data_IF_707048036599
#
_entry.id   IF_707048036599
#
_cell.length_a   1.000
_cell.length_b   1.000
_cell.length_c   1.000
_cell.angle_alpha   90.00
_cell.angle_beta   90.00
_cell.angle_gamma   90.00
#
_symmetry.space_group_name_H-M   'P 1'
#
loop_
_entity.id
_entity.type
_entity.pdbx_description
1 polymer ?
#
# COMPACT_ATOMS: atom_id res chain seq x y z
N UNK A 1 -13.62 -17.48 -18.26
CA UNK A 1 -12.75 -17.10 -16.91
C UNK A 1 -11.33 -17.96 -16.70
N UNK A 2 -10.72 -17.25 -16.19
CA UNK A 2 -9.36 -17.60 -15.73
C UNK A 2 -9.18 -17.96 -14.19
N UNK A 3 -9.12 -18.77 -13.31
CA UNK A 3 -9.29 -18.63 -12.33
C UNK A 3 -8.09 -19.26 -11.88
N UNK A 4 -7.25 -18.39 -10.63
CA UNK A 4 -5.85 -18.38 -9.79
C UNK A 4 -5.66 -19.40 -8.60
N UNK A 5 -4.72 -20.06 -8.29
CA UNK A 5 -4.52 -20.85 -6.78
C UNK A 5 -2.72 -20.60 -6.68
N UNK A 6 -2.85 -21.39 -5.22
CA UNK A 6 -1.31 -20.99 -4.86
C UNK A 6 -0.48 -21.80 -5.81
N UNK A 7 -1.09 -22.53 -6.37
CA UNK A 7 0.15 -23.44 -7.64
C UNK A 7 0.57 -22.17 -8.73
N UNK A 8 -0.58 -21.70 -8.94
CA UNK A 8 -0.10 -20.66 -10.43
C UNK A 8 0.49 -18.97 -9.64
N UNK A 9 0.79 -19.63 -8.77
CA UNK A 9 1.64 -18.16 -7.84
C UNK A 9 2.84 -18.43 -6.92
N UNK A 10 3.70 -17.55 -7.48
CA UNK A 10 5.05 -17.33 -6.65
C UNK A 10 5.01 -16.62 -5.36
N UNK A 11 4.56 -17.11 -3.93
CA UNK A 11 4.48 -16.10 -2.99
C UNK A 11 5.66 -15.55 -2.84
N UNK A 12 6.65 -15.93 -2.91
CA UNK A 12 8.41 -15.92 -2.82
C UNK A 12 9.01 -14.42 -3.52
N UNK A 13 8.21 -14.13 -4.50
CA UNK A 13 8.40 -13.02 -5.02
C UNK A 13 8.21 -11.29 -4.17
N UNK A 14 6.77 -11.42 -3.32
CA UNK A 14 6.41 -10.84 -2.10
C UNK A 14 7.37 -10.75 -1.35
N UNK A 15 7.75 -11.76 -0.58
CA UNK A 15 8.82 -11.92 0.87
C UNK A 15 9.69 -10.96 0.20
N UNK A 16 10.42 -10.92 -0.39
CA UNK A 16 11.24 -10.13 -0.63
C UNK A 16 11.22 -8.43 -0.88
N UNK A 17 9.99 -7.93 -0.93
CA UNK A 17 9.55 -6.98 -1.36
C UNK A 17 9.20 -5.75 0.15
N UNK A 18 9.76 -4.61 0.11
CA UNK A 18 9.49 -3.79 1.35
C UNK A 18 7.47 -3.07 0.56
N UNK A 19 6.95 -3.67 1.89
CA UNK A 19 5.46 -3.19 1.26
C UNK A 19 5.06 -2.39 2.11
N UNK A 20 3.91 -1.38 1.80
CA UNK A 20 3.63 -0.20 2.36
C UNK A 20 2.33 -0.48 2.22
N UNK A 21 1.46 0.01 3.26
CA UNK A 21 0.00 -0.05 3.68
C UNK A 21 -0.38 1.29 3.69
N UNK A 22 -1.01 2.15 3.15
CA UNK A 22 -1.40 3.47 2.92
C UNK A 22 -2.54 3.57 3.88
N UNK A 23 -3.16 3.47 5.41
CA UNK A 23 -4.39 3.65 6.03
C UNK A 23 -4.42 2.07 6.74
N UNK A 24 -5.33 2.15 7.57
CA UNK A 24 -5.25 1.15 8.84
C UNK A 24 -6.54 0.97 9.22
N UNK A 25 -7.74 0.82 8.06
CA UNK A 25 -9.23 0.74 8.39
C UNK A 25 -9.49 -0.69 8.41
N UNK A 26 -10.88 -1.70 7.80
CA UNK A 26 -10.76 -2.58 7.83
C UNK A 26 -9.84 -3.49 6.53
N UNK A 27 -9.67 -3.15 5.44
CA UNK A 27 -8.61 -3.48 4.33
C UNK A 27 -7.27 -3.07 4.67
N UNK A 28 -7.01 -1.97 5.51
CA UNK A 28 -5.65 -1.97 5.56
C UNK A 28 -4.94 -2.82 6.99
N UNK A 29 -5.76 -3.27 7.62
CA UNK A 29 -5.83 -4.10 8.77
C UNK A 29 -5.31 -5.55 8.22
N UNK A 30 -6.36 -6.24 8.05
CA UNK A 30 -6.34 -7.46 6.85
C UNK A 30 -5.39 -7.52 6.33
N UNK A 31 -5.16 -6.89 4.76
CA UNK A 31 -3.32 -6.80 4.19
C UNK A 31 -2.88 -6.56 5.19
N UNK A 32 -2.04 -5.99 6.22
CA UNK A 32 -1.06 -6.18 6.65
C UNK A 32 -0.57 -7.23 7.14
N UNK A 33 -1.33 -7.73 8.20
CA UNK A 33 -1.53 -9.10 8.92
C UNK A 33 -1.43 -10.09 7.96
N UNK A 34 -2.04 -10.29 7.03
CA UNK A 34 -1.98 -11.12 6.23
C UNK A 34 -0.48 -11.31 5.59
N UNK A 35 -0.12 -10.32 5.00
CA UNK A 35 1.01 -10.09 4.41
C UNK A 35 2.09 -10.71 5.68
N UNK A 36 2.27 -10.19 6.75
CA UNK A 36 3.17 -10.61 7.90
C UNK A 36 3.09 -11.72 7.82
N UNK A 37 1.95 -12.38 7.98
CA UNK A 37 1.86 -13.98 8.52
C UNK A 37 1.94 -15.09 7.03
N UNK A 38 1.68 -14.26 6.33
CA UNK A 38 2.39 -14.78 5.00
C UNK A 38 4.05 -15.21 4.67
N UNK A 39 4.72 -14.56 5.64
CA UNK A 39 5.77 -14.42 5.57
C UNK A 39 6.76 -13.07 5.10
N UNK A 40 5.91 -12.05 4.62
CA UNK A 40 6.60 -10.79 4.63
C UNK A 40 7.42 -10.03 5.26
N UNK A 41 8.79 -9.63 5.03
CA UNK A 41 9.02 -9.29 6.25
C UNK A 41 8.88 -7.87 6.45
N UNK A 42 9.77 -7.10 5.38
CA UNK A 42 8.82 -5.76 5.47
C UNK A 42 7.67 -5.21 5.33
N UNK A 43 6.86 -5.36 6.28
CA UNK A 43 5.60 -4.64 5.93
C UNK A 43 4.96 -3.54 7.20
N UNK A 44 5.18 -2.35 6.62
CA UNK A 44 4.54 -0.99 7.49
C UNK A 44 3.17 -0.24 7.07
N UNK A 45 2.90 0.41 8.36
CA UNK A 45 1.75 1.58 7.68
C UNK A 45 2.15 3.08 7.58
N UNK A 46 1.69 3.54 6.53
CA UNK A 46 1.70 4.37 6.08
C UNK A 46 0.43 5.47 7.06
N UNK A 47 0.59 6.29 7.60
CA UNK A 47 -0.54 6.87 8.58
C UNK A 47 -0.50 8.27 8.61
N UNK A 48 -1.42 9.07 8.49
CA UNK A 48 -1.46 11.30 8.76
C UNK A 48 -0.74 11.15 10.22
N UNK A 49 -0.14 12.02 10.27
CA UNK A 49 0.59 12.26 11.97
C UNK A 49 -0.74 12.77 12.79
N UNK A 50 -0.60 12.41 13.50
CA UNK A 50 -1.64 12.17 15.30
C UNK A 50 -3.05 11.31 14.02
N UNK A 51 -3.20 10.80 13.77
CA UNK A 51 -4.28 9.80 13.58
C UNK A 51 -4.67 8.88 14.45
N UNK A 52 -5.77 8.81 14.37
CA UNK A 52 -6.05 7.85 15.92
C UNK A 52 -5.72 6.42 15.68
N UNK A 53 -5.68 5.69 14.47
CA UNK A 53 -5.23 4.72 14.34
C UNK A 53 -3.65 4.02 14.44
N UNK A 54 -2.95 4.90 14.54
CA UNK A 54 -1.75 4.57 15.04
C UNK A 54 -1.28 3.90 15.84
N UNK A 55 -2.23 3.84 17.54
CA UNK A 55 -1.83 3.11 18.36
C UNK A 55 -2.35 1.97 18.38
N UNK A 56 -3.23 1.72 17.61
CA UNK A 56 -3.58 0.15 16.89
C UNK A 56 -2.67 -0.45 15.87
N UNK A 57 -2.58 0.41 15.08
CA UNK A 57 -0.90 -0.42 13.99
C UNK A 57 0.09 -0.99 15.03
N UNK A 58 0.49 0.40 15.83
CA UNK A 58 1.77 -0.05 16.82
C UNK A 58 1.47 -1.16 17.43
N UNK A 59 0.09 -1.59 18.02
CA UNK A 59 -0.32 -2.30 19.39
C UNK A 59 -0.61 -3.70 18.16
N UNK A 60 -0.66 -3.80 16.94
CA UNK A 60 -0.62 -4.94 16.33
C UNK A 60 1.12 -5.20 15.81
N UNK A 61 2.23 -4.56 16.47
CA UNK A 61 3.45 -4.81 16.20
C UNK A 61 3.83 -4.28 14.65
N UNK A 62 2.97 -3.66 14.22
CA UNK A 62 4.15 -2.57 13.00
C UNK A 62 4.86 -1.31 12.83
N UNK A 63 5.99 -1.35 12.77
CA UNK A 63 6.11 0.24 12.04
C UNK A 63 5.44 1.14 11.75
N UNK A 64 4.82 2.24 12.12
CA UNK A 64 4.30 3.08 11.22
C UNK A 64 4.61 4.39 11.12
N UNK A 65 4.93 4.71 9.52
CA UNK A 65 5.84 5.87 9.57
C UNK A 65 4.42 7.12 8.35
N UNK A 66 5.32 8.26 8.03
CA UNK A 66 4.36 8.97 7.08
C UNK A 66 4.66 8.88 5.81
N UNK A 67 3.19 8.54 4.98
CA UNK A 67 3.29 8.69 4.18
C UNK A 67 4.39 9.18 2.88
N UNK A 68 5.16 9.59 2.89
CA UNK A 68 5.49 10.63 1.98
C UNK A 68 7.13 9.57 2.53
N UNK A 69 7.70 9.24 3.98
CA UNK A 69 8.70 8.22 4.35
C UNK A 69 8.57 7.38 3.67
N UNK A 70 7.12 6.57 4.22
CA UNK A 70 6.78 5.27 3.86
C UNK A 70 6.92 5.20 1.78
N UNK A 71 6.83 6.02 1.15
CA UNK A 71 6.49 6.10 0.20
C UNK A 71 8.09 6.00 -0.61
N UNK A 72 9.35 6.82 0.18
CA UNK A 72 10.36 6.58 -0.41
C UNK A 72 11.11 4.87 0.00
N UNK A 73 10.21 4.53 1.09
CA UNK A 73 11.16 3.32 1.41
C UNK A 73 10.18 2.21 0.87
N UNK A 74 9.33 1.75 0.03
CA UNK A 74 8.56 1.10 -0.19
C UNK A 74 9.17 0.95 -1.44
N UNK A 75 8.99 -0.70 -1.87
CA UNK A 75 8.81 -1.01 -3.66
C UNK A 75 7.62 -1.15 -4.03
N UNK A 76 6.32 -1.50 -3.23
CA UNK A 76 4.92 -1.25 -3.60
C UNK A 76 4.50 -0.85 -2.10
N UNK A 77 3.67 0.51 -2.46
CA UNK A 77 2.81 1.53 -2.22
C UNK A 77 1.00 0.82 -2.35
N UNK A 78 0.81 -0.29 -1.41
CA UNK A 78 -0.95 -0.38 -1.41
C UNK A 78 -1.70 1.01 -0.64
N UNK A 79 -2.70 1.43 -1.37
CA UNK A 79 -3.55 2.60 -1.19
C UNK A 79 -4.86 1.30 -0.79
N UNK A 80 -4.84 2.17 0.65
CA UNK A 80 -6.18 1.51 1.37
C UNK A 80 -6.74 2.48 2.70
N UNK A 81 -6.82 3.84 1.83
CA UNK A 81 -7.53 4.84 2.67
C UNK A 81 -8.74 4.93 1.80
N UNK A 82 -10.19 5.59 2.59
CA UNK A 82 -11.51 5.62 1.27
C UNK A 82 -10.76 6.49 0.14
N UNK A 83 -11.93 6.35 -0.93
CA UNK A 83 -11.53 6.61 -2.36
C UNK A 83 -11.76 7.96 -2.37
N UNK A 84 -12.05 8.98 -1.86
CA UNK A 84 -12.22 10.52 -1.76
C UNK A 84 -11.30 10.84 -1.45
N UNK A 85 -10.31 10.10 -0.43
CA UNK A 85 -8.98 11.11 -0.07
C UNK A 85 -7.61 10.37 -1.16
N UNK A 86 -7.85 9.54 -1.57
CA UNK A 86 -6.66 8.87 -2.18
C UNK A 86 -6.23 9.34 -3.55
N UNK A 87 -6.84 10.63 -3.95
CA UNK A 87 -5.99 11.77 -5.07
C UNK A 87 -5.03 12.63 -4.59
N UNK A 88 -5.51 13.20 -3.00
CA UNK A 88 -4.81 14.30 -2.31
C UNK A 88 -3.70 13.37 -1.92
N UNK A 89 -3.63 12.75 -1.32
CA UNK A 89 -2.94 11.21 -0.71
C UNK A 89 -1.59 11.54 -1.55
N UNK A 90 -2.03 10.93 -2.89
CA UNK A 90 -1.27 10.50 -3.37
C UNK A 90 -0.38 11.77 -4.28
N UNK A 91 -1.12 12.80 -4.53
CA UNK A 91 -0.54 14.19 -5.54
C UNK A 91 0.45 14.89 -3.98
N UNK A 92 -0.04 14.89 -3.01
CA UNK A 92 0.64 15.54 -2.07
C UNK A 92 1.75 14.95 -1.36
N UNK A 93 1.72 13.31 -0.80
CA UNK A 93 2.78 12.81 -0.39
C UNK A 93 3.43 11.42 -1.06
N UNK A 94 2.66 10.98 -1.75
CA UNK A 94 2.75 9.47 -2.52
C UNK A 94 4.00 10.39 -4.24
N UNK A 95 3.39 10.70 -5.24
CA UNK A 95 3.44 10.77 -6.19
C UNK A 95 5.13 10.91 -6.10
N UNK A 96 5.63 12.50 -5.53
CA UNK A 96 6.96 12.91 -5.68
C UNK A 96 7.98 12.14 -4.53
N UNK A 97 7.68 10.89 -4.16
CA UNK A 97 8.32 10.42 -3.15
C UNK A 97 8.54 9.01 -3.14
N UNK A 98 7.50 8.01 -4.16
CA UNK A 98 7.91 6.77 -4.63
C UNK A 98 9.25 6.91 -5.34
N UNK A 99 9.84 5.40 -5.09
CA UNK A 99 10.93 5.12 -5.75
C UNK A 99 10.71 4.80 -7.69
N UNK A 100 11.66 5.23 -8.46
CA UNK A 100 11.40 5.03 -9.28
C UNK A 100 11.13 3.72 -9.94
N UNK A 101 10.33 3.18 -10.91
CA UNK A 101 10.02 2.10 -11.01
C UNK A 101 9.21 1.42 -9.62
N UNK A 102 8.72 1.78 -8.42
CA UNK A 102 8.12 0.84 -7.58
C UNK A 102 6.03 0.57 -8.04
N UNK A 103 5.42 0.20 -7.52
CA UNK A 103 4.60 -0.21 -7.92
C UNK A 103 3.10 0.39 -6.69
N UNK A 104 2.41 1.14 -6.97
CA UNK A 104 1.18 1.46 -6.72
C UNK A 104 -0.38 0.75 -6.95
N UNK A 105 -0.35 0.10 -5.79
CA UNK A 105 -1.42 -0.90 -5.70
C UNK A 105 -2.57 -0.37 -4.85
N UNK A 106 -4.02 -1.22 -5.33
CA UNK A 106 -5.39 -0.32 -5.06
C UNK A 106 -6.05 -1.72 -4.48
N UNK A 107 -7.30 -1.71 -3.83
CA UNK A 107 -8.18 -2.53 -3.63
C UNK A 107 -9.62 -2.02 -4.69
N UNK A 108 -9.46 -1.20 -5.17
CA UNK A 108 -10.76 -0.74 -5.77
C UNK A 108 -10.48 0.19 -6.96
N UNK A 109 -10.74 0.08 -8.05
CA UNK A 109 -10.46 0.47 -9.33
C UNK A 109 -11.03 2.02 -9.36
N UNK A 110 -11.87 2.89 -8.37
CA UNK A 110 -12.55 4.05 -8.79
C UNK A 110 -11.61 4.70 -8.59
N UNK A 111 -10.58 5.15 -8.33
CA UNK A 111 -9.84 6.59 -8.81
C UNK A 111 -8.97 6.40 -10.11
N UNK A 112 -8.57 5.38 -10.33
CA UNK A 112 -7.20 4.79 -12.02
C UNK A 112 -8.71 4.57 -12.68
N UNK A 113 -9.70 4.08 -12.90
CA UNK A 113 -11.07 4.04 -13.67
C UNK A 113 -11.58 5.62 -14.28
N UNK A 114 -11.47 6.40 -13.02
CA UNK A 114 -12.51 7.64 -13.36
C UNK A 114 -11.32 8.74 -13.68
N UNK A 115 -10.26 8.45 -14.19
CA UNK A 115 -9.17 9.88 -13.71
C UNK A 115 -9.01 10.84 -12.80
N UNK A 116 -9.36 10.24 -11.61
CA UNK A 116 -9.44 11.23 -10.58
C UNK A 116 -8.29 11.10 -9.81
N UNK A 117 -7.02 9.98 -10.06
CA UNK A 117 -6.02 9.96 -9.97
C UNK A 117 -5.02 10.02 -10.98
N UNK A 118 -3.41 10.67 -11.42
CA UNK A 118 -3.22 9.92 -12.71
C UNK A 118 -1.82 9.00 -12.12
N UNK A 119 -1.79 8.06 -12.04
CA UNK A 119 -0.20 7.69 -11.94
C UNK A 119 1.09 7.88 -12.49
N UNK A 120 1.76 8.07 -12.08
CA UNK A 120 3.22 8.64 -12.74
C UNK A 120 3.55 7.16 -13.82
N UNK A 121 3.79 7.97 -15.01
CA UNK A 121 4.26 7.17 -16.08
C UNK A 121 5.44 5.20 -15.93
N UNK A 122 5.98 5.71 -14.94
CA UNK A 122 7.05 4.78 -14.52
C UNK A 122 6.79 4.12 -13.23
N UNK A 123 6.02 3.79 -12.84
CA UNK A 123 5.01 3.02 -11.49
C UNK A 123 4.46 1.64 -12.48
N UNK A 124 4.51 1.33 -12.22
CA UNK A 124 3.50 -0.56 -12.14
C UNK A 124 2.28 -0.17 -11.41
N UNK A 125 1.39 -0.55 -12.01
CA UNK A 125 -0.54 0.17 -11.21
C UNK A 125 -1.03 -1.46 -11.78
N UNK A 126 -1.18 -1.50 -10.13
CA UNK A 126 -1.81 -2.84 -10.07
C UNK A 126 -3.10 -2.72 -9.45
N UNK A 127 -4.33 -3.88 -8.94
CA UNK A 127 -5.33 -4.26 -8.25
C UNK A 127 -5.18 -5.72 -7.96
#
# INVERSE_FOLDING_TARGET
>A
MRVYYDRDADVNLIKGKKVLVVGYGSQGHAHAMNLRDSGVKDVRIALKPGSATVKKAEGAGFTVMSPADGAKWADIVMMLTPDELQSDIYNGDLAGNMKQGAALAFAHGLNVHFNLLTPRADLDVFM
#
